data_IF_362625717492
#
_entry.id   IF_362625717492
#
_cell.length_a   1.000
_cell.length_b   1.000
_cell.length_c   1.000
_cell.angle_alpha   90.00
_cell.angle_beta   90.00
_cell.angle_gamma   90.00
#
_symmetry.space_group_name_H-M   'P 1'
#
loop_
_entity.id
_entity.type
_entity.pdbx_description
1 polymer ?
#
# COMPACT_ATOMS: atom_id res chain seq x y z
N UNK A 1 -9.77 -2.45 12.14
CA UNK A 1 -10.76 -3.60 11.72
C UNK A 1 -10.43 -3.96 10.56
N UNK A 2 -10.46 -5.25 10.01
CA UNK A 2 -10.38 -5.47 8.86
C UNK A 2 -11.97 -5.64 8.22
N UNK A 3 -11.73 -4.60 6.99
CA UNK A 3 -13.05 -4.26 6.10
C UNK A 3 -12.86 -5.01 4.89
N UNK A 4 -14.07 -6.68 4.83
CA UNK A 4 -13.65 -7.16 4.07
C UNK A 4 -14.48 -6.78 2.68
N UNK A 5 -13.98 -6.33 2.24
CA UNK A 5 -14.56 -5.62 0.57
C UNK A 5 -13.44 -6.29 -0.76
N UNK A 6 -14.47 -6.79 -1.45
CA UNK A 6 -13.89 -7.14 -2.77
C UNK A 6 -13.19 -6.81 -3.86
N UNK A 7 -11.97 -6.53 -2.99
CA UNK A 7 -11.04 -5.73 -3.39
C UNK A 7 -10.71 -5.88 -5.61
N UNK A 8 -10.27 -7.49 -5.22
CA UNK A 8 -10.24 -7.79 -6.85
C UNK A 8 -11.52 -7.37 -7.73
N UNK A 9 -12.55 -7.20 -7.23
CA UNK A 9 -13.74 -7.15 -8.37
C UNK A 9 -13.49 -5.06 -8.80
N UNK A 10 -13.37 -4.14 -7.79
CA UNK A 10 -12.86 -2.83 -7.65
C UNK A 10 -11.10 -2.83 -8.89
N UNK A 11 -10.36 -3.59 -8.69
CA UNK A 11 -9.04 -3.74 -9.33
C UNK A 11 -9.56 -3.69 -10.86
N UNK A 12 -10.52 -5.06 -10.94
CA UNK A 12 -10.51 -5.71 -12.28
C UNK A 12 -11.48 -4.20 -12.91
N UNK A 13 -12.13 -3.85 -12.84
CA UNK A 13 -13.11 -2.67 -13.11
C UNK A 13 -12.53 -1.43 -13.41
N UNK A 14 -11.33 -0.80 -12.86
CA UNK A 14 -10.36 -0.20 -12.74
C UNK A 14 -9.63 -0.05 -13.88
N UNK A 15 -8.91 -1.54 -14.38
CA UNK A 15 -7.93 -2.00 -15.48
C UNK A 15 -9.31 -1.76 -16.68
N UNK A 16 -10.55 -2.08 -16.94
CA UNK A 16 -11.20 -2.40 -17.79
C UNK A 16 -11.46 -1.04 -18.60
N UNK A 17 -11.62 0.25 -17.28
CA UNK A 17 -12.33 1.20 -17.31
C UNK A 17 -11.17 2.46 -17.37
N UNK A 18 -9.56 2.03 -17.34
CA UNK A 18 -8.49 2.92 -17.94
C UNK A 18 -8.43 3.75 -16.77
N UNK A 19 -9.12 3.63 -15.31
CA UNK A 19 -8.68 4.21 -14.23
C UNK A 19 -6.99 4.60 -13.72
N UNK A 20 -7.30 5.85 -13.45
CA UNK A 20 -5.88 6.24 -12.69
C UNK A 20 -5.58 5.45 -11.67
N UNK A 21 -4.46 5.03 -11.35
CA UNK A 21 -3.93 4.52 -10.33
C UNK A 21 -4.30 5.22 -8.59
N UNK A 22 -4.20 6.52 -9.11
CA UNK A 22 -4.85 7.17 -7.68
C UNK A 22 -6.05 7.51 -7.17
N UNK A 23 -6.79 7.28 -8.42
CA UNK A 23 -8.17 6.91 -8.01
C UNK A 23 -8.93 5.75 -7.54
N UNK A 24 -8.00 5.15 -8.00
CA UNK A 24 -8.18 3.19 -7.95
C UNK A 24 -7.93 3.04 -6.18
N UNK A 25 -6.81 3.56 -5.80
CA UNK A 25 -6.07 3.16 -4.47
C UNK A 25 -7.12 4.14 -3.33
N UNK A 26 -7.34 5.62 -3.65
CA UNK A 26 -7.91 6.73 -3.32
C UNK A 26 -9.83 5.89 -2.90
N UNK A 27 -10.23 5.32 -3.88
CA UNK A 27 -11.50 4.76 -3.79
C UNK A 27 -11.37 3.26 -2.99
N UNK A 28 -10.42 2.65 -2.92
CA UNK A 28 -10.39 1.29 -1.77
C UNK A 28 -10.34 1.68 -0.39
N UNK A 29 -9.03 3.19 -0.69
CA UNK A 29 -9.32 3.36 0.97
C UNK A 29 -10.86 3.99 1.44
N UNK A 30 -11.41 4.62 0.31
CA UNK A 30 -12.43 4.90 1.08
C UNK A 30 -13.59 4.13 1.71
N UNK A 31 -14.05 2.89 0.61
CA UNK A 31 -14.91 1.85 0.93
C UNK A 31 -14.41 1.47 1.78
N UNK A 32 -13.51 1.06 2.23
CA UNK A 32 -12.93 0.41 3.44
C UNK A 32 -13.42 1.23 4.52
N UNK A 33 -13.14 2.62 4.49
CA UNK A 33 -13.46 3.62 5.77
C UNK A 33 -14.95 3.25 6.01
N UNK A 34 -16.00 3.54 4.64
CA UNK A 34 -17.39 3.47 4.84
C UNK A 34 -17.74 2.57 5.52
N UNK A 35 -16.94 1.25 4.89
CA UNK A 35 -17.85 -0.25 5.31
C UNK A 35 -17.52 -0.05 6.74
N UNK A 36 -16.69 0.34 7.89
CA UNK A 36 -16.24 0.47 9.31
C UNK A 36 -17.54 1.80 9.42
N UNK A 37 -17.61 2.80 8.82
CA UNK A 37 -18.31 4.13 9.28
C UNK A 37 -19.63 3.54 9.68
N UNK A 38 -20.38 2.84 8.83
CA UNK A 38 -21.66 2.28 9.01
C UNK A 38 -22.03 1.47 10.32
N UNK A 39 -20.86 0.53 10.92
CA UNK A 39 -20.83 0.09 12.09
C UNK A 39 -20.61 1.07 13.07
N UNK A 40 -20.03 2.26 13.11
CA UNK A 40 -19.52 3.04 13.98
C UNK A 40 -19.85 4.40 13.41
N UNK A 41 -21.66 4.84 13.86
CA UNK A 41 -21.70 5.85 13.60
C UNK A 41 -21.05 7.08 14.42
N UNK A 42 -20.90 8.37 14.31
CA UNK A 42 -20.30 9.57 14.62
C UNK A 42 -18.79 9.10 14.98
N UNK A 43 -17.93 7.97 14.33
CA UNK A 43 -16.51 7.96 14.66
C UNK A 43 -16.04 8.27 13.34
N UNK A 44 -14.97 9.03 13.66
CA UNK A 44 -13.89 9.11 12.85
C UNK A 44 -13.10 7.63 12.41
N UNK A 45 -13.72 7.74 11.19
CA UNK A 45 -12.97 6.46 10.70
C UNK A 45 -11.42 6.56 9.43
N UNK A 46 -10.54 6.08 9.59
CA UNK A 46 -9.20 5.89 8.70
C UNK A 46 -9.37 4.56 7.82
N UNK A 47 -8.92 4.88 6.42
CA UNK A 47 -8.61 3.87 5.58
C UNK A 47 -7.83 4.24 4.86
N UNK A 48 -6.99 2.89 5.03
CA UNK A 48 -5.80 3.42 4.24
C UNK A 48 -5.67 2.53 3.20
N UNK A 49 -5.01 2.14 2.16
CA UNK A 49 -4.56 0.98 1.13
C UNK A 49 -3.50 1.24 0.15
N UNK A 50 -2.61 0.53 -0.65
CA UNK A 50 -1.84 0.89 -1.03
C UNK A 50 -1.31 -0.39 -2.21
N UNK A 51 -1.01 0.57 -3.56
CA UNK A 51 -0.79 -0.60 -4.62
C UNK A 51 0.88 -0.32 -4.97
N UNK A 52 1.43 -1.13 -5.52
CA UNK A 52 2.44 -1.24 -6.52
C UNK A 52 2.61 -1.29 -7.52
N UNK A 53 2.80 -0.24 -8.26
CA UNK A 53 3.32 0.22 -9.60
C UNK A 53 4.53 0.28 -10.46
N UNK A 54 5.48 -0.95 -11.31
CA UNK A 54 6.29 -0.79 -11.97
C UNK A 54 5.87 -1.09 -13.55
N UNK A 55 6.38 0.14 -14.29
CA UNK A 55 6.49 0.80 -15.57
C UNK A 55 4.88 -0.02 -16.29
N UNK A 56 4.04 0.92 -15.59
CA UNK A 56 2.17 0.73 -15.96
C UNK A 56 1.93 -0.78 -15.44
N UNK A 57 3.01 -1.60 -14.53
CA UNK A 57 1.69 -3.28 -14.46
C UNK A 57 1.74 -2.73 -13.00
N UNK A 58 0.82 -3.29 -12.40
CA UNK A 58 0.18 -2.75 -10.79
C UNK A 58 0.47 -4.67 -10.69
N UNK A 59 0.90 -4.36 -9.15
CA UNK A 59 1.31 -5.97 -8.36
C UNK A 59 0.29 -6.16 -6.95
N UNK A 60 -0.08 -7.07 -7.18
CA UNK A 60 -1.18 -7.43 -5.82
C UNK A 60 -0.45 -8.23 -5.07
N UNK A 61 -0.80 -8.55 -3.65
CA UNK A 61 0.35 -9.77 -2.58
C UNK A 61 -0.08 -10.34 -3.46
N UNK A 62 1.21 -11.42 -2.90
CA UNK A 62 1.50 -12.81 -3.15
C UNK A 62 0.60 -13.56 -2.49
N UNK A 63 0.48 -14.95 -2.45
CA UNK A 63 -0.29 -15.94 -1.55
C UNK A 63 0.59 -17.43 -1.61
N UNK A 64 1.85 -17.02 -2.33
CA UNK A 64 3.23 -18.28 -2.22
C UNK A 64 4.39 -18.00 -2.53
N UNK A 65 5.26 -18.81 -1.87
CA UNK A 65 6.76 -18.22 -2.34
C UNK A 65 7.08 -18.14 -4.10
N UNK A 66 6.24 -19.27 -4.63
CA UNK A 66 6.76 -18.92 -6.46
C UNK A 66 6.27 -17.52 -6.98
N UNK A 67 4.57 -17.03 -6.52
CA UNK A 67 4.89 -15.94 -6.73
C UNK A 67 5.31 -14.74 -6.47
N UNK A 68 5.82 -15.21 -4.70
CA UNK A 68 6.75 -13.96 -4.46
C UNK A 68 8.38 -14.23 -5.00
N UNK A 69 8.63 -14.89 -5.15
CA UNK A 69 9.80 -15.58 -6.28
C UNK A 69 9.62 -14.16 -7.42
N UNK A 70 8.73 -14.80 -7.91
CA UNK A 70 8.50 -14.04 -9.82
C UNK A 70 8.12 -12.62 -9.23
N UNK A 71 7.45 -11.93 -8.46
CA UNK A 71 7.79 -10.51 -8.11
C UNK A 71 9.08 -9.83 -7.77
N UNK A 72 10.05 -10.84 -7.10
CA UNK A 72 11.10 -9.96 -6.73
C UNK A 72 12.00 -9.98 -8.09
N UNK A 73 11.94 -11.41 -9.13
CA UNK A 73 12.45 -11.01 -10.36
C UNK A 73 12.46 -10.54 -11.25
N UNK A 74 10.73 -9.97 -11.37
CA UNK A 74 10.57 -9.26 -12.02
C UNK A 74 10.99 -7.25 -11.71
N UNK A 75 10.70 -7.04 -10.43
CA UNK A 75 11.19 -6.10 -9.84
C UNK A 75 13.15 -5.52 -9.72
N UNK A 76 13.68 -6.23 -9.53
CA UNK A 76 15.08 -6.66 -9.73
C UNK A 76 15.79 -5.47 -10.65
N UNK A 77 16.40 -4.29 -10.15
CA UNK A 77 17.33 -3.57 -10.90
C UNK A 77 15.88 -2.73 -11.45
N UNK A 78 14.87 -2.66 -10.83
CA UNK A 78 13.98 -1.36 -11.36
C UNK A 78 13.66 -0.36 -10.06
N UNK A 79 13.21 0.79 -10.68
CA UNK A 79 12.18 1.90 -10.08
C UNK A 79 10.82 1.39 -9.65
N UNK A 80 10.01 1.21 -8.72
CA UNK A 80 9.11 1.09 -8.49
C UNK A 80 8.34 2.49 -8.06
N UNK A 81 6.71 2.20 -7.99
CA UNK A 81 6.14 3.32 -7.08
C UNK A 81 5.05 2.39 -6.02
N UNK A 82 4.77 2.86 -4.91
CA UNK A 82 4.26 2.54 -3.76
C UNK A 82 3.07 3.83 -3.69
N UNK A 83 2.16 3.44 -4.48
CA UNK A 83 1.07 4.38 -4.56
C UNK A 83 -0.09 4.13 -3.41
N UNK A 84 0.07 5.08 -2.51
CA UNK A 84 -0.20 4.62 -1.00
C UNK A 84 -1.54 6.60 -0.56
N UNK A 85 -2.58 5.57 -0.32
CA UNK A 85 -3.73 6.53 0.05
C UNK A 85 -4.19 6.59 1.18
N UNK A 86 -5.00 7.32 2.07
CA UNK A 86 -5.39 7.69 3.14
C UNK A 86 -6.94 8.18 2.97
N UNK A 87 -7.62 8.02 3.69
CA UNK A 87 -8.95 8.75 3.65
C UNK A 87 -9.82 8.60 5.12
N UNK A 88 -10.24 9.91 5.35
CA UNK A 88 -11.09 10.23 6.76
C UNK A 88 -12.68 9.95 6.45
N UNK A 89 -13.21 9.14 7.16
CA UNK A 89 -14.52 9.01 6.70
C UNK A 89 -15.54 9.76 8.20
N UNK A 90 -16.40 10.01 8.15
CA UNK A 90 -17.31 10.19 9.05
C UNK A 90 -18.56 10.46 8.58
N UNK A 91 -19.82 9.68 9.38
CA UNK A 91 -21.03 9.12 8.98
C UNK A 91 -21.02 9.10 7.37
N UNK A 92 -20.44 8.19 7.16
CA UNK A 92 -20.05 7.33 5.39
C UNK A 92 -19.93 8.85 4.76
N UNK A 93 -19.60 9.90 4.67
CA UNK A 93 -19.15 10.86 4.20
C UNK A 93 -17.14 10.80 4.14
N UNK A 94 -16.90 10.86 2.83
CA UNK A 94 -15.07 11.70 3.41
C UNK A 94 -15.33 12.75 3.62
N UNK A 95 -14.21 13.21 4.54
CA UNK A 95 -14.27 14.22 4.92
C UNK A 95 -12.57 14.99 4.36
N UNK A 96 -11.81 13.75 4.49
CA UNK A 96 -10.21 14.09 4.35
C UNK A 96 -9.91 12.68 3.39
N UNK A 97 -8.91 13.56 2.33
CA UNK A 97 -8.22 12.37 2.15
C UNK A 97 -6.47 12.88 1.51
N UNK A 98 -5.30 11.81 1.16
CA UNK A 98 -3.96 12.50 0.65
C UNK A 98 -3.55 11.25 0.25
N UNK A 99 -2.40 11.54 -0.77
CA UNK A 99 -2.07 10.37 -1.51
C UNK A 99 -0.71 10.49 -1.88
N UNK A 100 -0.01 9.53 -1.61
CA UNK A 100 1.64 9.95 -1.14
C UNK A 100 2.20 8.84 -2.45
N UNK A 101 2.92 9.03 -2.78
CA UNK A 101 3.90 7.98 -4.45
C UNK A 101 5.40 7.70 -3.94
N UNK A 102 6.12 7.19 -2.31
CA UNK A 102 7.31 7.20 -2.78
C UNK A 102 7.82 5.85 -3.22
N UNK A 103 9.11 6.29 -4.23
CA UNK A 103 9.94 5.72 -4.97
C UNK A 103 10.80 4.97 -4.44
N UNK A 104 11.17 3.36 -5.01
CA UNK A 104 11.97 2.62 -4.04
C UNK A 104 12.75 1.68 -5.73
N UNK A 105 14.53 1.87 -5.29
CA UNK A 105 14.86 1.70 -6.09
C UNK A 105 15.28 -0.01 -5.99
N UNK A 106 15.24 -1.06 -6.51
CA UNK A 106 15.84 -2.36 -5.90
C UNK A 106 16.62 -2.62 -6.78
N UNK A 107 17.84 -2.60 -6.04
CA UNK A 107 18.88 -3.29 -6.94
C UNK A 107 18.59 -4.50 -7.50
N UNK A 108 20.20 -4.83 -8.06
CA UNK A 108 19.78 -6.17 -9.00
C UNK A 108 20.10 -7.53 -8.11
N UNK A 109 19.67 -8.36 -8.26
CA UNK A 109 18.97 -8.97 -7.33
C UNK A 109 19.31 -10.82 -8.25
N UNK A 110 20.31 -11.69 -7.78
CA UNK A 110 19.76 -12.80 -8.16
C UNK A 110 19.22 -13.78 -7.46
N UNK A 111 19.33 -15.03 -8.05
CA UNK A 111 18.05 -16.00 -7.67
C UNK A 111 18.95 -16.41 -5.82
N UNK A 112 20.02 -16.60 -6.08
CA UNK A 112 20.52 -17.46 -4.89
C UNK A 112 20.04 -16.01 -3.89
N UNK A 113 20.30 -15.25 -3.97
CA UNK A 113 19.66 -13.64 -3.33
C UNK A 113 18.33 -13.73 -2.93
N UNK A 114 17.09 -13.89 -3.80
CA UNK A 114 16.13 -13.76 -3.65
C UNK A 114 15.06 -15.36 -3.17
N UNK A 115 16.59 -16.52 -3.41
CA UNK A 115 15.98 -17.23 -2.85
C UNK A 115 16.05 -17.55 -0.66
N UNK A 116 17.22 -16.83 -0.22
CA UNK A 116 18.41 -16.74 0.75
C UNK A 116 16.57 -16.16 1.16
N UNK A 117 16.48 -14.81 0.15
CA UNK A 117 15.65 -14.02 1.51
C UNK A 117 14.67 -14.47 1.78
N UNK A 118 13.80 -14.94 0.80
CA UNK A 118 12.30 -15.36 0.59
C UNK A 118 12.29 -17.11 1.88
N UNK A 119 13.62 -17.54 1.86
CA UNK A 119 13.66 -18.58 3.14
C UNK A 119 13.73 -17.68 4.70
N UNK A 120 14.28 -16.66 4.80
CA UNK A 120 14.51 -15.61 6.18
C UNK A 120 12.78 -15.31 6.44
N UNK A 121 12.60 -14.34 5.45
CA UNK A 121 11.60 -13.75 5.73
C UNK A 121 9.66 -14.23 6.18
N UNK A 122 10.05 -15.99 4.80
CA UNK A 122 8.74 -16.55 5.16
C UNK A 122 7.34 -16.57 4.62
N UNK A 123 6.78 -16.58 5.28
CA UNK A 123 5.53 -16.13 4.98
C UNK A 123 4.82 -15.01 5.62
N UNK A 124 5.56 -14.00 6.08
CA UNK A 124 5.50 -12.75 6.57
C UNK A 124 5.16 -11.99 5.02
N UNK A 125 6.18 -11.82 4.40
CA UNK A 125 5.87 -11.01 2.54
C UNK A 125 4.84 -11.33 1.89
N UNK A 126 4.14 -12.53 2.00
CA UNK A 126 2.69 -12.87 1.25
C UNK A 126 1.70 -11.91 1.54
N UNK A 127 2.05 -10.83 2.50
CA UNK A 127 0.67 -9.65 2.92
C UNK A 127 0.87 -8.67 2.68
N UNK A 128 2.54 -8.38 1.65
CA UNK A 128 3.17 -7.53 1.25
C UNK A 128 2.94 -6.81 -0.09
N UNK A 129 2.38 -6.21 -0.73
CA UNK A 129 2.86 -5.80 -2.47
C UNK A 129 4.33 -5.77 -2.43
N UNK A 130 5.00 -6.44 -3.62
CA UNK A 130 5.89 -6.54 -3.87
C UNK A 130 6.89 -7.58 -3.17
N UNK A 131 6.36 -8.25 -2.30
CA UNK A 131 6.51 -9.20 -1.23
C UNK A 131 7.90 -9.10 -0.64
N UNK A 132 8.48 -7.94 -0.15
CA UNK A 132 9.03 -7.17 1.14
C UNK A 132 8.27 -6.33 2.10
N UNK A 133 9.26 -6.34 3.10
CA UNK A 133 9.17 -5.57 4.20
C UNK A 133 10.52 -4.86 4.48
N UNK A 134 10.38 -3.68 4.74
CA UNK A 134 11.00 -2.64 4.50
C UNK A 134 11.81 -2.50 5.94
N UNK A 135 10.85 -2.54 7.03
CA UNK A 135 11.39 -2.77 8.15
C UNK A 135 12.60 -4.06 8.98
N UNK A 136 12.11 -4.95 7.77
CA UNK A 136 13.08 -6.02 8.05
C UNK A 136 14.35 -6.27 7.26
N UNK A 137 14.33 -7.68 6.29
CA UNK A 137 15.59 -7.65 5.89
C UNK A 137 15.40 -7.44 4.46
N UNK A 138 13.96 -7.04 4.15
CA UNK A 138 13.63 -6.22 2.73
C UNK A 138 14.24 -5.15 2.58
N UNK A 139 15.01 -4.33 3.72
CA UNK A 139 15.73 -3.17 3.05
C UNK A 139 17.10 -3.43 2.50
N UNK A 140 17.48 -4.88 2.14
CA UNK A 140 18.57 -4.91 1.98
C UNK A 140 18.34 -5.02 0.49
N UNK A 141 16.52 -5.33 -0.19
CA UNK A 141 17.03 -5.13 -1.70
C UNK A 141 16.58 -3.58 -2.34
N UNK A 142 16.88 -2.84 -2.11
CA UNK A 142 17.08 -1.74 -2.53
C UNK A 142 18.26 -0.49 -2.41
N UNK A 143 18.61 0.13 -3.48
CA UNK A 143 19.45 1.15 -3.61
C UNK A 143 19.30 2.15 -2.96
N UNK A 144 18.48 2.58 -3.31
CA UNK A 144 17.87 3.98 -2.84
C UNK A 144 15.90 3.87 -2.67
N UNK A 145 15.64 4.86 -1.39
CA UNK A 145 14.35 5.17 -1.30
C UNK A 145 14.23 6.58 -1.61
N UNK A 146 13.22 7.02 -2.25
CA UNK A 146 12.87 8.59 -2.03
C UNK A 146 11.15 8.33 -1.53
N UNK A 147 10.87 9.48 -0.64
CA UNK A 147 9.75 9.27 -0.01
C UNK A 147 9.84 9.25 1.83
N UNK A 148 8.24 9.45 2.55
CA UNK A 148 8.36 9.20 3.63
C UNK A 148 8.19 7.91 3.93
N UNK A 149 8.64 7.29 5.34
CA UNK A 149 9.10 5.40 5.39
C UNK A 149 7.60 5.20 6.18
N UNK A 150 6.90 6.16 6.76
CA UNK A 150 5.50 5.48 7.25
C UNK A 150 4.59 5.15 5.96
N UNK A 151 5.02 6.01 4.85
CA UNK A 151 3.95 6.09 3.83
C UNK A 151 4.29 4.82 2.88
N UNK A 152 5.41 4.00 3.01
CA UNK A 152 5.77 3.18 2.17
C UNK A 152 5.54 1.60 3.80
N UNK A 153 5.30 2.08 4.96
CA UNK A 153 4.68 0.67 5.35
C UNK A 153 2.97 0.91 5.52
N UNK A 154 2.44 1.78 4.57
CA UNK A 154 1.19 1.50 3.78
C UNK A 154 0.36 2.66 4.02
N UNK A 155 0.61 3.94 5.19
CA UNK A 155 -0.35 4.94 5.89
C UNK A 155 0.43 6.05 5.68
N UNK A 156 0.30 7.64 5.28
CA UNK A 156 0.74 8.89 4.91
C UNK A 156 0.83 9.43 6.48
N UNK A 157 1.30 8.95 7.27
CA UNK A 157 0.78 9.24 8.95
C UNK A 157 0.92 10.94 9.43
N UNK A 158 1.97 11.47 8.36
CA UNK A 158 2.37 12.72 8.90
C UNK A 158 1.63 13.39 8.45
N UNK A 159 0.72 13.77 7.12
CA UNK A 159 -0.09 14.58 7.04
C UNK A 159 -1.91 14.59 7.35
N UNK A 160 -1.34 12.66 7.80
CA UNK A 160 -3.29 12.47 8.69
C UNK A 160 -3.21 12.86 10.23
N UNK A 161 -1.97 13.25 10.61
CA UNK A 161 -1.70 13.72 11.57
C UNK A 161 -1.79 15.00 12.19
N UNK A 162 -1.41 15.82 10.73
CA UNK A 162 -1.22 17.25 10.51
C UNK A 162 -3.22 17.47 10.75
N UNK A 163 -3.87 16.73 9.29
CA UNK A 163 -5.12 16.78 9.67
C UNK A 163 -6.24 16.99 10.71
N UNK A 164 -5.52 15.58 11.66
CA UNK A 164 -6.37 15.26 12.63
C UNK A 164 -6.40 16.59 13.92
N UNK A 165 -4.84 17.27 14.22
CA UNK A 165 -4.76 18.62 14.76
C UNK A 165 -5.60 19.56 14.66
N UNK A 166 -5.79 19.89 13.19
CA UNK A 166 -6.28 21.20 12.85
C UNK A 166 -7.87 20.82 13.00
N UNK A 167 -8.18 19.56 12.89
CA UNK A 167 -9.63 19.04 13.35
C UNK A 167 -10.15 19.18 14.88
N UNK A 168 -8.68 19.09 15.59
CA UNK A 168 -9.02 18.93 17.16
C UNK A 168 -9.16 17.72 17.96
N UNK A 169 -8.74 16.77 16.88
CA UNK A 169 -9.05 15.31 17.53
C UNK A 169 -8.06 15.29 18.19
N UNK A 170 -7.13 15.19 18.06
CA UNK A 170 -5.83 15.32 18.85
C UNK A 170 -4.87 16.62 19.09
N UNK A 171 -4.28 16.44 20.49
CA UNK A 171 -4.00 17.98 20.89
C UNK A 171 -2.30 17.90 19.52
N UNK A 172 -2.80 19.58 19.61
CA UNK A 172 -1.53 20.49 18.69
C UNK A 172 -0.04 20.35 19.80
#
# INVERSE_FOLDING_TARGET
YPADVDESALKNEAKDKQYFVDDLVLNLATVKAKKISRKKPDAIVIGSDQLLECGGKWYDKTNNRENAKKQLEELSGKIHTLVTAVAVVRDEKRIWSHIEKPELCMRHIGDDFINYYLDIAKDEVYDCVGAYRLEGLGSQLFDRITGDYFTILGLPLLPLLNFLRQQGIIKA
#
